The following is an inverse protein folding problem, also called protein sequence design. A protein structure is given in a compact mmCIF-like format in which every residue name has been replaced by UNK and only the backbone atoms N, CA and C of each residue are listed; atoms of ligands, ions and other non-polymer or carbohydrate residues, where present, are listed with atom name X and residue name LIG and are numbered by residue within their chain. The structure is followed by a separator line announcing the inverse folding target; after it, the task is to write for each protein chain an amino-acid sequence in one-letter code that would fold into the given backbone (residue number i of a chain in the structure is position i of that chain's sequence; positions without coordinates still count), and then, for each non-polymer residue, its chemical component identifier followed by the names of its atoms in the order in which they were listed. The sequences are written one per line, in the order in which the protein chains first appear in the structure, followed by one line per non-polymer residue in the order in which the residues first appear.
data_IF_731468097769
#
_entry.id   IF_731468097769
#
_cell.length_a   1.000
_cell.length_b   1.000
_cell.length_c   1.000
_cell.angle_alpha   90.00
_cell.angle_beta   90.00
_cell.angle_gamma   90.00
#
_symmetry.space_group_name_H-M   'P 1'
#
loop_
_entity.id
_entity.type
_entity.pdbx_description
1 polymer ?
#
# COMPACT_ATOMS: atom_id res chain seq x y z
N UNK A 1 -13.69 -5.88 -17.57
CA UNK A 1 -14.27 -5.03 -16.75
C UNK A 1 -13.75 -3.53 -17.06
N UNK A 2 -15.20 -2.42 -17.33
CA UNK A 2 -14.40 -1.06 -17.88
C UNK A 2 -13.97 -0.14 -16.47
N UNK A 3 -13.36 -0.60 -15.54
CA UNK A 3 -12.92 0.51 -14.39
C UNK A 3 -13.07 1.62 -14.67
N UNK A 4 -12.15 2.30 -15.84
CA UNK A 4 -12.76 3.65 -15.64
C UNK A 4 -14.43 4.37 -15.71
N UNK A 5 -15.21 3.24 -16.28
CA UNK A 5 -16.37 3.44 -16.93
C UNK A 5 -16.93 3.48 -15.32
N UNK A 6 -16.75 2.57 -14.75
CA UNK A 6 -17.43 2.29 -13.21
C UNK A 6 -16.77 3.29 -12.36
N UNK A 7 -15.59 3.64 -12.53
CA UNK A 7 -15.69 5.19 -11.59
C UNK A 7 -16.33 6.33 -11.69
N UNK A 8 -16.12 6.61 -13.11
CA UNK A 8 -16.76 7.48 -13.65
C UNK A 8 -18.66 7.62 -12.99
N UNK A 9 -19.15 6.53 -13.11
CA UNK A 9 -20.48 5.75 -13.22
C UNK A 9 -20.77 6.15 -11.84
N UNK A 10 -20.17 5.64 -10.79
CA UNK A 10 -19.58 5.68 -9.38
C UNK A 10 -19.84 7.33 -8.65
N UNK A 11 -19.26 8.36 -9.55
CA UNK A 11 -19.56 9.54 -9.56
C UNK A 11 -20.66 10.47 -9.87
N UNK A 12 -21.14 9.96 -10.66
CA UNK A 12 -21.95 10.91 -11.74
C UNK A 12 -22.81 11.48 -10.72
N UNK A 13 -23.53 10.47 -9.74
CA UNK A 13 -24.61 11.22 -8.82
C UNK A 13 -24.15 11.50 -6.92
N UNK A 14 -22.90 12.03 -7.26
CA UNK A 14 -21.88 12.83 -6.87
C UNK A 14 -21.33 14.19 -6.54
N UNK A 15 -21.39 14.84 -4.86
CA UNK A 15 -21.08 16.33 -5.11
C UNK A 15 -19.28 15.93 -5.28
N UNK A 16 -18.89 14.98 -4.96
CA UNK A 16 -17.39 14.89 -4.49
C UNK A 16 -16.81 14.81 -6.12
N UNK A 17 -15.16 14.79 -5.77
CA UNK A 17 -14.51 15.21 -7.52
C UNK A 17 -13.73 14.15 -7.36
N UNK A 18 -13.94 12.53 -8.40
CA UNK A 18 -12.90 11.62 -8.35
C UNK A 18 -11.52 11.96 -8.82
N UNK A 19 -10.45 11.91 -8.26
CA UNK A 19 -9.15 12.59 -8.60
C UNK A 19 -7.89 11.42 -9.09
N UNK A 20 -7.87 9.86 -8.64
CA UNK A 20 -7.09 9.62 -8.64
C UNK A 20 -6.80 7.87 -8.35
N UNK A 21 -6.98 7.05 -9.46
CA UNK A 21 -7.59 5.60 -8.90
C UNK A 21 -6.48 4.42 -9.58
N UNK A 22 -5.80 4.16 -9.02
CA UNK A 22 -5.33 2.93 -9.35
C UNK A 22 -5.78 1.15 -9.61
N UNK A 23 -4.78 0.46 -9.60
CA UNK A 23 -4.89 -0.69 -9.01
C UNK A 23 -3.85 -1.43 -8.05
N UNK A 24 -4.74 -1.98 -6.73
CA UNK A 24 -4.25 -2.45 -5.53
C UNK A 24 -4.02 -3.73 -5.68
N UNK A 25 -3.33 -4.30 -4.81
CA UNK A 25 -3.12 -5.82 -4.35
C UNK A 25 -2.51 -6.54 -5.33
N UNK A 26 -3.36 -7.74 -5.72
CA UNK A 26 -2.46 -8.66 -6.62
C UNK A 26 -1.98 -8.41 -8.09
N UNK A 27 -2.42 -7.53 -8.60
CA UNK A 27 -2.75 -6.80 -10.24
C UNK A 27 -1.04 -6.15 -9.55
N UNK A 28 -1.68 -5.55 -8.56
CA UNK A 28 -0.55 -4.71 -8.86
C UNK A 28 0.88 -5.14 -8.32
N UNK A 29 0.82 -6.23 -7.95
CA UNK A 29 2.03 -7.04 -7.46
C UNK A 29 2.52 -7.93 -8.15
N UNK A 30 1.95 -8.32 -9.45
CA UNK A 30 2.28 -9.15 -10.40
C UNK A 30 2.22 -10.57 -10.23
N UNK A 31 0.76 -10.67 -9.14
CA UNK A 31 0.55 -11.94 -8.68
C UNK A 31 -1.02 -12.22 -9.15
N UNK A 32 -1.72 -11.77 -9.83
CA UNK A 32 -2.57 -12.05 -9.78
C UNK A 32 -3.27 -13.21 -10.88
N UNK A 33 -4.32 -13.71 -10.15
CA UNK A 33 -4.65 -14.91 -11.10
C UNK A 33 -5.95 -14.77 -11.41
N UNK A 34 -6.64 -15.50 -13.02
CA UNK A 34 -7.51 -15.03 -13.90
C UNK A 34 -8.74 -14.92 -12.76
N UNK A 35 -8.92 -15.35 -11.80
CA UNK A 35 -10.25 -14.86 -10.47
C UNK A 35 -9.75 -14.23 -9.34
N UNK A 36 -8.88 -13.33 -9.54
CA UNK A 36 -8.36 -12.39 -8.88
C UNK A 36 -9.34 -10.91 -8.92
N UNK A 37 -9.79 -10.48 -7.55
CA UNK A 37 -10.63 -9.14 -7.56
C UNK A 37 -9.89 -7.84 -8.29
N UNK A 38 -10.59 -7.00 -8.70
CA UNK A 38 -10.01 -5.75 -8.57
C UNK A 38 -10.21 -4.79 -7.79
N UNK A 39 -8.69 -4.28 -7.21
CA UNK A 39 -8.45 -3.80 -5.87
C UNK A 39 -8.63 -2.11 -6.06
N UNK A 40 -9.39 -1.69 -6.58
CA UNK A 40 -9.65 -0.15 -6.97
C UNK A 40 -9.75 0.80 -5.70
N UNK A 41 -8.33 1.11 -5.58
CA UNK A 41 -7.98 2.33 -4.72
C UNK A 41 -7.65 3.13 -4.67
N UNK A 42 -7.78 4.71 -4.11
CA UNK A 42 -7.70 5.83 -4.68
C UNK A 42 -7.98 7.01 -3.87
N UNK A 43 -8.30 8.31 -4.51
CA UNK A 43 -8.68 9.10 -3.77
C UNK A 43 -9.99 10.42 -5.08
N UNK A 44 -10.37 10.90 -3.90
CA UNK A 44 -11.42 11.55 -4.46
C UNK A 44 -11.60 13.46 -3.39
N UNK A 45 -11.95 14.26 -4.18
CA UNK A 45 -11.98 15.28 -3.42
C UNK A 45 -13.89 15.85 -3.10
N UNK A 46 -13.73 16.03 -1.52
CA UNK A 46 -14.87 16.64 -1.39
C UNK A 46 -15.88 17.43 -2.26
N UNK A 47 -16.91 17.99 -1.88
CA UNK A 47 -17.77 19.09 -2.91
C UNK A 47 -16.65 20.49 -1.84
N UNK A 48 -17.05 21.21 -2.83
CA UNK A 48 -16.87 22.60 -2.12
C UNK A 48 -17.74 22.76 -0.86
N UNK A 49 -19.21 22.35 -0.64
CA UNK A 49 -19.75 22.50 0.41
C UNK A 49 -19.25 21.70 1.53
N UNK A 50 -19.69 20.66 1.39
CA UNK A 50 -18.66 19.57 2.64
C UNK A 50 -17.39 20.13 2.81
N UNK A 51 -16.46 20.61 2.32
CA UNK A 51 -15.37 21.13 2.56
C UNK A 51 -15.47 22.24 3.93
N UNK A 52 -16.15 22.79 3.19
CA UNK A 52 -16.39 24.07 4.02
C UNK A 52 -16.97 24.22 5.12
N UNK A 53 -17.98 22.90 5.71
CA UNK A 53 -19.11 22.69 6.68
C UNK A 53 -18.06 22.48 7.60
N UNK A 54 -18.91 23.15 9.14
CA UNK A 54 -18.75 22.69 10.13
C UNK A 54 -18.37 21.46 10.38
N UNK A 55 -19.70 20.20 9.86
CA UNK A 55 -19.97 19.41 10.39
C UNK A 55 -18.10 18.18 9.69
N UNK A 56 -18.27 17.27 10.43
CA UNK A 56 -16.91 16.47 9.97
C UNK A 56 -17.61 15.11 8.97
N UNK A 57 -17.41 15.03 7.56
CA UNK A 57 -18.08 14.04 7.00
C UNK A 57 -17.33 13.18 6.74
N UNK A 58 -17.87 11.59 6.24
CA UNK A 58 -16.76 10.29 6.63
C UNK A 58 -15.85 10.23 5.60
N UNK A 59 -14.63 10.33 5.44
CA UNK A 59 -13.30 10.71 4.40
C UNK A 59 -13.16 9.28 3.70
N UNK A 60 -13.98 8.58 3.28
CA UNK A 60 -13.98 6.82 2.96
C UNK A 60 -15.51 6.70 2.47
N UNK A 61 -15.42 6.08 1.04
CA UNK A 61 -16.05 5.86 -0.01
C UNK A 61 -15.49 4.41 -0.26
N UNK A 62 -16.55 3.27 0.24
CA UNK A 62 -16.40 1.90 0.25
C UNK A 62 -17.63 1.28 -0.78
N UNK A 63 -17.08 0.30 -1.60
CA UNK A 63 -18.64 -0.14 -2.43
C UNK A 63 -17.63 -1.63 -2.83
N UNK A 64 -18.09 -2.81 -2.87
CA UNK A 64 -17.72 -4.08 -3.43
C UNK A 64 -18.96 -4.56 -4.11
N UNK A 65 -18.63 -4.49 -5.33
CA UNK A 65 -19.57 -5.09 -6.68
C UNK A 65 -19.24 -6.39 -7.14
N UNK A 66 -19.91 -7.71 -7.16
CA UNK A 66 -18.88 -8.51 -7.61
C UNK A 66 -17.35 -8.67 -7.29
N UNK A 67 -16.46 -8.44 -8.04
CA UNK A 67 -15.29 -8.41 -7.96
C UNK A 67 -14.82 -7.19 -8.51
N UNK A 68 -15.66 -6.15 -8.12
CA UNK A 68 -15.07 -4.56 -7.87
C UNK A 68 -15.09 -4.29 -6.75
N UNK A 69 -13.79 -4.19 -6.04
CA UNK A 69 -13.46 -3.93 -4.98
C UNK A 69 -13.31 -2.44 -4.62
N UNK A 70 -14.15 -1.68 -4.65
CA UNK A 70 -13.66 0.31 -4.70
C UNK A 70 -13.30 0.60 -3.28
N UNK A 71 -12.09 1.35 -3.07
CA UNK A 71 -12.05 2.04 -1.88
C UNK A 71 -11.49 3.23 -2.27
N UNK A 72 -12.05 4.64 -1.78
CA UNK A 72 -11.61 6.03 -2.11
C UNK A 72 -11.42 6.43 -0.84
N UNK A 73 -10.10 7.10 -0.73
CA UNK A 73 -9.97 8.21 0.60
C UNK A 73 -9.94 9.62 0.23
N UNK A 74 -10.72 10.09 1.04
CA UNK A 74 -10.65 11.34 0.61
C UNK A 74 -9.43 12.40 0.86
N UNK A 75 -9.49 13.67 0.16
CA UNK A 75 -8.13 14.40 0.06
C UNK A 75 -7.14 14.42 1.14
N UNK A 76 -7.63 14.45 2.11
CA UNK A 76 -7.38 15.52 3.44
C UNK A 76 -6.89 13.74 4.29
N UNK A 77 -7.35 12.96 4.08
CA UNK A 77 -6.80 11.20 4.58
C UNK A 77 -5.64 10.93 3.58
N UNK A 78 -5.51 11.01 2.27
CA UNK A 78 -4.24 11.00 1.72
C UNK A 78 -3.22 11.80 2.13
N UNK A 79 -3.38 13.52 2.36
CA UNK A 79 -2.24 13.92 2.82
C UNK A 79 -1.70 13.60 4.34
N UNK A 80 -3.00 13.53 4.92
CA UNK A 80 -2.39 13.17 6.58
C UNK A 80 -1.56 11.84 6.90
N UNK A 81 -2.00 10.42 5.78
CA UNK A 81 -1.54 9.38 5.57
C UNK A 81 -0.07 10.21 4.90
N UNK A 82 -0.39 10.55 3.71
CA UNK A 82 1.48 11.33 3.26
C UNK A 82 2.08 11.27 3.97
N UNK A 83 2.09 12.47 5.09
CA UNK A 83 2.68 13.43 6.20
C UNK A 83 3.30 12.32 6.85
N UNK A 84 3.29 11.05 7.32
CA UNK A 84 3.24 10.16 7.80
C UNK A 84 4.33 9.16 6.87
N UNK A 85 4.42 9.53 6.18
CA UNK A 85 4.79 8.32 4.93
C UNK A 85 4.06 6.95 4.90
N UNK A 86 3.16 6.47 5.24
CA UNK A 86 2.34 5.62 5.15
C UNK A 86 2.37 5.26 4.05
N UNK A 87 2.84 3.40 4.08
CA UNK A 87 3.26 2.65 2.99
C UNK A 87 2.11 2.22 2.36
N UNK A 88 0.53 2.00 2.60
CA UNK A 88 -0.33 1.85 1.52
C UNK A 88 -0.57 2.91 0.69
N UNK A 89 -0.78 4.32 1.35
CA UNK A 89 -1.16 5.40 0.12
C UNK A 89 0.19 5.56 -0.87
N UNK A 90 1.17 5.47 -0.33
CA UNK A 90 2.80 5.93 -0.64
C UNK A 90 2.85 4.33 -2.33
N UNK A 91 1.91 3.17 -1.88
CA UNK A 91 1.93 2.25 -3.14
C UNK A 91 1.12 2.66 -3.72
N UNK A 92 -0.45 3.22 -3.58
CA UNK A 92 -0.83 3.82 -4.38
C UNK A 92 -0.50 4.75 -5.40
N UNK A 93 0.62 5.99 -5.05
CA UNK A 93 0.94 7.13 -5.13
C UNK A 93 2.01 6.23 -6.46
N UNK A 94 2.64 5.34 -6.27
CA UNK A 94 3.74 4.96 -6.97
C UNK A 94 2.93 3.62 -7.90
N UNK A 95 1.64 3.40 -7.92
CA UNK A 95 1.08 2.12 -8.69
C UNK A 95 1.27 2.65 -10.46
N UNK A 96 1.77 1.43 -10.91
CA UNK A 96 1.93 1.51 -12.56
C UNK A 96 0.94 1.19 -13.40
N UNK A 97 -0.32 0.36 -13.05
CA UNK A 97 -1.65 0.81 -13.49
C UNK A 97 -2.63 1.41 -13.04
N UNK A 98 -2.94 2.26 -13.63
CA UNK A 98 -3.67 3.84 -13.23
C UNK A 98 -4.91 3.55 -14.03
N UNK A 99 -5.95 3.59 -13.33
CA UNK A 99 -7.64 3.34 -14.04
C UNK A 99 -7.72 5.07 -14.77
N UNK A 100 -7.50 6.06 -13.82
CA UNK A 100 -7.81 7.35 -13.75
C UNK A 100 -7.10 8.33 -12.60
N UNK A 101 -6.95 9.71 -13.68
CA UNK A 101 -6.22 10.55 -13.32
C UNK A 101 -6.22 11.68 -13.61
N UNK A 102 -7.09 12.53 -12.66
CA UNK A 102 -7.08 13.99 -12.94
C UNK A 102 -6.82 14.85 -11.97
N UNK A 103 -4.89 14.38 -11.25
CA UNK A 103 -4.73 15.39 -10.56
C UNK A 103 -3.78 16.34 -11.09
N UNK A 104 -3.80 17.41 -11.06
CA UNK A 104 -2.95 18.40 -11.99
C UNK A 104 -1.37 18.25 -11.22
N UNK A 105 -0.91 18.33 -12.00
CA UNK A 105 0.64 18.21 -12.36
C UNK A 105 1.30 17.03 -11.30
N UNK A 106 0.08 15.74 -11.94
CA UNK A 106 0.78 14.42 -11.09
C UNK A 106 2.14 14.00 -10.97
N UNK A 107 3.38 13.81 -11.94
CA UNK A 107 3.85 13.28 -12.06
C UNK A 107 5.24 14.39 -11.04
N UNK A 108 5.25 15.82 -11.14
CA UNK A 108 5.91 16.70 -10.48
C UNK A 108 5.34 16.54 -8.65
N UNK A 109 3.99 15.86 -8.45
CA UNK A 109 3.60 15.99 -7.01
C UNK A 109 4.43 14.76 -6.38
N UNK A 110 4.34 13.34 -7.30
CA UNK A 110 4.85 12.41 -6.63
C UNK A 110 6.42 12.33 -6.72
N UNK A 111 6.79 12.83 -7.68
CA UNK A 111 8.54 13.01 -7.80
C UNK A 111 9.18 14.12 -6.67
N UNK A 112 8.45 15.10 -6.35
CA UNK A 112 8.52 16.49 -4.90
C UNK A 112 8.33 15.38 -3.56
N UNK A 113 7.04 14.16 -4.03
CA UNK A 113 6.65 13.48 -2.56
C UNK A 113 7.74 12.84 -2.18
N UNK A 114 8.45 11.46 -3.32
CA UNK A 114 9.06 10.50 -3.01
C UNK A 114 11.10 11.33 -2.74
N UNK A 115 10.75 12.52 -3.16
CA UNK A 115 12.55 13.28 -2.25
C UNK A 115 12.48 13.16 -0.88
N UNK A 116 10.93 13.66 -0.20
CA UNK A 116 10.64 13.67 1.24
C UNK A 116 10.20 13.26 2.43
N UNK A 117 9.95 11.40 1.86
CA UNK A 117 9.30 10.62 2.45
C UNK A 117 10.20 10.36 3.20
N UNK A 118 10.10 9.73 4.67
CA UNK A 118 10.41 9.42 5.64
C UNK A 118 10.81 8.07 5.82
N UNK A 119 11.90 7.51 5.07
CA UNK A 119 12.09 5.63 5.18
C UNK A 119 12.38 5.41 6.89
N UNK A 120 12.99 6.03 7.93
CA UNK A 120 12.32 5.21 9.33
C UNK A 120 10.95 5.28 9.45
N UNK A 121 10.08 6.11 9.26
CA UNK A 121 8.46 6.10 9.37
C UNK A 121 8.17 4.65 8.47
N UNK A 122 8.83 4.24 7.24
CA UNK A 122 8.11 3.88 6.23
C UNK A 122 8.60 2.12 6.76
N UNK A 123 10.12 2.05 7.55
CA UNK A 123 10.61 1.06 8.42
C UNK A 123 9.26 0.84 9.12
N UNK A 124 9.10 1.53 10.17
CA UNK A 124 8.34 0.84 11.08
C UNK A 124 7.09 0.62 11.18
N UNK A 125 6.07 1.30 9.82
CA UNK A 125 5.18 0.99 9.36
C UNK A 125 5.35 -0.40 8.68
N UNK A 126 6.02 -1.07 7.91
CA UNK A 126 6.88 -2.43 7.17
C UNK A 126 6.89 -3.20 8.31
N UNK A 127 7.18 -2.79 9.99
CA UNK A 127 7.99 -3.69 10.50
C UNK A 127 6.85 -4.43 11.22
N UNK A 128 5.64 -3.35 11.47
CA UNK A 128 4.35 -3.25 12.39
C UNK A 128 3.11 -3.94 11.68
N UNK A 129 3.79 -3.55 10.03
CA UNK A 129 2.84 -4.34 9.05
C UNK A 129 2.88 -6.19 9.31
N UNK A 130 4.51 -6.38 9.30
CA UNK A 130 4.58 -7.94 9.00
C UNK A 130 4.19 -8.44 10.60
N UNK A 131 4.73 -8.00 11.64
CA UNK A 131 4.12 -8.46 13.37
C UNK A 131 2.68 -8.58 13.64
N UNK A 132 1.91 -7.81 12.56
CA UNK A 132 0.50 -7.54 12.86
C UNK A 132 -0.01 -9.08 12.17
N UNK A 133 0.45 -8.95 11.10
CA UNK A 133 0.17 -10.70 10.27
C UNK A 133 0.68 -11.86 10.93
N UNK A 134 2.11 -11.54 11.75
CA UNK A 134 2.50 -12.97 12.00
C UNK A 134 1.62 -13.23 12.79
N UNK A 135 0.95 -12.04 14.05
CA UNK A 135 -0.05 -12.44 15.01
C UNK A 135 -1.29 -12.90 14.33
N UNK A 136 -1.63 -12.51 13.77
CA UNK A 136 -3.17 -12.81 12.81
C UNK A 136 -2.96 -14.29 12.54
N UNK A 137 -1.95 -14.75 12.10
CA UNK A 137 -1.54 -16.13 11.22
C UNK A 137 -1.39 -17.03 12.60
N UNK A 138 -1.30 -16.64 13.80
CA UNK A 138 -1.28 -17.95 14.50
C UNK A 138 -2.06 -18.10 15.80
N UNK A 139 -3.46 -17.70 15.05
CA UNK A 139 -4.18 -17.44 15.26
C UNK A 139 -4.84 -18.68 14.75
N UNK A 140 -6.35 -20.04 15.20
CA UNK A 140 -6.71 -21.10 14.67
C UNK A 140 -7.03 -20.90 13.30
N UNK A 141 -6.76 -21.96 12.36
CA UNK A 141 -7.30 -21.76 11.19
C UNK A 141 -6.63 -21.34 9.87
N UNK A 142 -5.88 -19.77 10.34
CA UNK A 142 -5.29 -18.83 9.77
C UNK A 142 -3.61 -18.71 8.97
N UNK A 143 -2.93 -20.36 9.56
CA UNK A 143 -2.23 -20.25 8.90
C UNK A 143 -1.90 -20.45 7.49
N UNK A 144 -2.00 -19.67 6.48
CA UNK A 144 -2.09 -19.61 4.99
C UNK A 144 -0.79 -19.39 4.21
N UNK A 145 -0.50 -19.86 3.15
CA UNK A 145 0.76 -19.25 2.38
C UNK A 145 0.53 -17.74 1.97
N UNK A 146 -1.31 -17.68 1.84
CA UNK A 146 -1.33 -15.62 1.69
C UNK A 146 -0.93 -15.16 2.76
N UNK A 147 -1.09 -15.42 4.07
CA UNK A 147 -0.77 -14.40 5.35
C UNK A 147 0.48 -14.76 5.56
N UNK A 148 1.31 -15.77 5.33
CA UNK A 148 2.72 -16.20 5.74
C UNK A 148 3.57 -15.19 4.57
N UNK A 149 3.12 -15.06 3.13
CA UNK A 149 3.71 -13.87 2.35
C UNK A 149 3.35 -12.45 2.61
N UNK A 150 2.58 -12.05 3.14
CA UNK A 150 2.19 -10.55 3.25
C UNK A 150 3.20 -10.39 4.40
N UNK A 151 3.30 -11.40 5.49
CA UNK A 151 4.20 -11.23 6.52
C UNK A 151 5.89 -10.94 5.82
N UNK A 152 6.27 -12.13 4.99
CA UNK A 152 7.78 -12.35 4.36
C UNK A 152 7.87 -10.83 3.58
N UNK A 153 6.62 -10.19 2.53
CA UNK A 153 6.74 -8.98 2.20
C UNK A 153 7.10 -7.51 2.94
N UNK A 154 6.13 -7.75 3.85
CA UNK A 154 6.30 -6.71 5.12
C UNK A 154 8.21 -6.46 5.45
N UNK A 155 8.44 -7.31 5.98
CA UNK A 155 10.15 -7.55 6.64
C UNK A 155 11.33 -7.72 5.17
N UNK A 156 10.57 -8.12 4.31
CA UNK A 156 11.36 -7.20 3.09
C UNK A 156 11.30 -5.93 2.78
N UNK A 157 10.26 -5.49 2.57
CA UNK A 157 10.12 -3.80 2.56
C UNK A 157 10.47 -3.01 3.32
N UNK A 158 10.58 -3.85 4.94
CA UNK A 158 11.16 -3.10 6.32
C UNK A 158 12.94 -3.39 6.39
N UNK A 159 13.28 -3.91 5.62
CA UNK A 159 14.44 -4.38 5.48
C UNK A 159 15.22 -3.11 4.37
N UNK A 160 14.48 -2.97 3.66
CA UNK A 160 15.12 -2.06 2.56
C UNK A 160 14.72 -0.88 2.81
N UNK A 161 13.63 -0.51 3.45
CA UNK A 161 13.41 1.02 4.34
C UNK A 161 14.79 1.65 4.94
N UNK A 162 14.94 -0.22 5.97
CA UNK A 162 16.14 0.04 6.57
C UNK A 162 17.55 1.09 5.77
N UNK A 163 17.70 0.63 4.61
CA UNK A 163 18.97 0.68 4.00
C UNK A 163 18.27 2.36 2.85
N UNK A 164 17.26 2.59 3.23
CA UNK A 164 16.96 3.99 2.80
C UNK A 164 16.50 3.55 0.79
N UNK A 165 16.47 2.85 0.61
CA UNK A 165 15.54 1.91 -0.39
C UNK A 165 14.44 1.53 -0.78
N UNK A 166 13.91 2.35 -1.52
CA UNK A 166 12.49 2.57 -1.28
C UNK A 166 11.83 0.97 -2.16
N UNK A 167 11.21 -0.47 -1.44
CA UNK A 167 10.82 -1.05 -2.07
C UNK A 167 9.78 -1.21 -3.31
N UNK A 168 10.34 -2.16 -4.31
CA UNK A 168 9.25 -2.35 -5.62
C UNK A 168 7.97 -2.68 -5.38
N UNK A 169 7.23 -2.83 -6.04
CA UNK A 169 6.05 -2.71 -5.94
C UNK A 169 5.62 -4.30 -6.64
N UNK A 170 6.12 -4.48 -7.87
CA UNK A 170 6.24 -5.64 -8.58
C UNK A 170 7.05 -7.01 -7.85
N UNK A 171 6.56 -8.37 -7.51
CA UNK A 171 7.04 -8.81 -6.32
C UNK A 171 8.11 -9.69 -6.69
N UNK A 172 8.21 -9.26 -8.08
CA UNK A 172 10.11 -10.52 -9.06
C UNK A 172 10.95 -9.32 -8.35
N UNK A 173 10.66 -8.12 -8.72
CA UNK A 173 11.88 -6.63 -8.77
C UNK A 173 12.22 -6.38 -6.87
N UNK A 174 11.25 -7.03 -6.15
CA UNK A 174 10.84 -6.85 -5.20
C UNK A 174 12.25 -8.02 -4.74
N UNK A 175 11.70 -9.00 -4.98
CA UNK A 175 13.26 -10.54 -4.77
C UNK A 175 14.28 -9.77 -5.08
N UNK A 176 14.65 -9.19 -6.26
CA UNK A 176 15.49 -8.73 -7.01
C UNK A 176 16.42 -7.42 -6.06
N UNK A 177 16.06 -7.31 -5.14
CA UNK A 177 16.41 -6.01 -4.42
C UNK A 177 17.11 -6.81 -2.65
N UNK A 178 16.38 -8.13 -2.61
CA UNK A 178 16.81 -9.43 -1.75
C UNK A 178 18.17 -9.75 -1.74
N UNK A 179 19.01 -10.56 -0.62
CA UNK A 179 19.67 -10.85 -0.79
C UNK A 179 19.53 -12.71 -1.77
N UNK A 180 20.42 -13.24 -2.46
CA UNK A 180 19.81 -14.25 -2.96
C UNK A 180 19.40 -14.98 -2.23
N UNK A 181 20.44 -15.18 -1.16
CA UNK A 181 20.92 -16.42 -0.23
C UNK A 181 19.48 -15.95 1.06
N UNK A 182 18.55 -15.10 1.14
CA UNK A 182 18.08 -15.14 2.06
C UNK A 182 16.58 -16.31 2.04
N UNK A 183 16.46 -16.67 3.14
CA UNK A 183 15.85 -17.72 3.50
C UNK A 183 14.63 -16.97 3.21
N UNK A 184 14.14 -16.17 3.95
CA UNK A 184 12.56 -15.54 3.67
C UNK A 184 12.63 -15.29 2.28
N UNK A 185 13.44 -14.93 1.29
CA UNK A 185 13.00 -14.73 -0.39
C UNK A 185 12.78 -15.90 -0.65
N UNK A 186 13.42 -16.81 -0.70
CA UNK A 186 13.44 -18.34 -1.43
C UNK A 186 11.73 -19.01 -0.87
N UNK A 187 11.45 -18.60 0.69
CA UNK A 187 9.94 -18.87 1.01
C UNK A 187 9.00 -18.22 0.08
N UNK A 188 8.93 -16.72 -0.09
CA UNK A 188 8.41 -16.21 -0.78
C UNK A 188 8.42 -16.31 -2.16
N UNK A 189 9.50 -17.34 -2.86
CA UNK A 189 9.44 -17.27 -4.50
C UNK A 189 8.99 -18.55 -4.43
N UNK A 190 9.00 -19.33 -3.32
CA UNK A 190 7.88 -21.24 -3.29
C UNK A 190 6.89 -20.46 -3.39
N UNK A 191 6.26 -19.73 -2.62
CA UNK A 191 4.84 -19.11 -2.25
C UNK A 191 4.28 -18.88 -3.67
N UNK A 192 5.32 -17.97 -4.48
CA UNK A 192 4.73 -17.68 -5.96
C UNK A 192 4.29 -18.86 -7.08
N UNK A 193 4.89 -19.96 -6.83
CA UNK A 193 4.82 -21.20 -7.35
C UNK A 193 3.25 -21.80 -6.98
N UNK A 194 3.24 -21.77 -5.63
CA UNK A 194 2.15 -22.60 -5.14
C UNK A 194 0.67 -21.71 -5.27
N UNK A 195 0.85 -20.46 -5.50
CA UNK A 195 -0.03 -19.48 -5.96
C UNK A 195 -0.76 -19.68 -7.43
N UNK A 196 0.48 -19.86 -8.46
CA UNK A 196 0.25 -19.97 -9.44
C UNK A 196 -0.80 -22.06 -9.70
N UNK A 197 -0.30 -22.48 -8.39
CA UNK A 197 -1.76 -23.62 -8.77
C UNK A 197 -2.90 -23.13 -7.86
N UNK A 198 -3.29 -21.93 -7.70
CA UNK A 198 -4.76 -21.74 -7.01
C UNK A 198 -4.74 -21.80 -5.76
N UNK A 199 -3.69 -22.26 -5.15
CA UNK A 199 -3.82 -22.65 -3.65
C UNK A 199 -2.93 -21.72 -2.31
N UNK A 200 -2.94 -20.43 -3.04
CA UNK A 200 -2.52 -19.32 -1.45
C UNK A 200 -3.40 -19.38 -0.29
N UNK A 201 -4.81 -20.28 -0.56
CA UNK A 201 -5.79 -20.22 0.47
C UNK A 201 -5.21 -21.39 1.88
N UNK A 202 -4.61 -22.30 1.31
CA UNK A 202 -4.13 -23.41 1.53
C UNK A 202 -3.09 -23.39 2.87
N UNK A 203 -3.60 -24.49 3.98
CA UNK A 203 -2.75 -24.24 4.95
C UNK A 203 -1.38 -24.71 5.01
N UNK A 204 -0.66 -24.09 5.58
CA UNK A 204 1.07 -24.44 5.19
C UNK A 204 1.08 -26.03 6.23
N UNK A 205 2.01 -26.77 5.49
CA UNK A 205 2.14 -28.02 6.87
C UNK A 205 2.80 -27.58 8.12
N UNK A 206 2.51 -28.24 9.12
CA UNK A 206 2.96 -27.79 10.51
C UNK A 206 4.33 -27.69 10.64
N UNK A 207 4.89 -29.02 10.20
CA UNK A 207 6.99 -28.44 10.21
C UNK A 207 7.25 -27.39 9.15
N UNK A 208 6.15 -26.94 8.44
CA UNK A 208 6.69 -25.75 7.09
C UNK A 208 6.29 -24.76 8.59
N UNK A 209 4.90 -24.29 8.87
CA UNK A 209 4.71 -23.53 9.73
C UNK A 209 5.78 -23.18 11.05
N UNK A 210 6.50 -24.52 11.85
CA UNK A 210 7.42 -23.85 12.98
C UNK A 210 8.74 -22.83 12.48
N UNK A 211 9.12 -23.58 10.78
CA UNK A 211 10.07 -23.54 10.04
C UNK A 211 10.07 -22.04 10.27
N UNK A 212 8.72 -21.59 9.14
CA UNK A 212 9.18 -20.14 8.87
C UNK A 212 8.48 -19.04 9.66
N UNK A 213 8.08 -19.79 11.04
CA UNK A 213 8.32 -18.59 12.29
C UNK A 213 9.17 -18.70 12.37
N UNK A 214 10.01 -19.46 12.83
CA UNK A 214 11.32 -18.96 12.95
C UNK A 214 12.29 -17.98 12.53
N UNK A 215 12.37 -18.46 11.38
CA UNK A 215 12.69 -17.12 10.20
C UNK A 215 11.89 -15.90 10.82
N UNK A 216 10.88 -15.83 10.44
CA UNK A 216 9.90 -14.06 10.46
C UNK A 216 10.40 -14.06 11.40
N UNK A 217 10.14 -14.68 12.93
CA UNK A 217 11.38 -14.15 14.45
C UNK A 217 12.11 -13.78 14.32
N UNK A 218 13.38 -14.56 13.79
CA UNK A 218 15.09 -14.08 13.74
C UNK A 218 15.17 -13.03 12.77
N UNK A 219 14.50 -12.78 11.93
CA UNK A 219 14.14 -11.59 10.70
C UNK A 219 13.68 -10.02 11.72
N UNK A 220 12.84 -10.38 12.06
CA UNK A 220 12.13 -9.45 13.19
C UNK A 220 13.36 -8.91 14.28
N UNK A 221 13.66 -9.78 14.82
CA UNK A 221 14.72 -9.72 16.02
C UNK A 221 15.57 -8.67 15.46
N UNK A 222 16.62 -9.32 14.48
CA UNK A 222 17.73 -8.60 13.69
C UNK A 222 17.34 -7.12 12.65
N UNK A 223 16.09 -6.72 12.47
CA UNK A 223 15.81 -5.37 12.29
C UNK A 223 15.34 -4.75 13.30
N UNK A 224 14.78 -4.66 14.58
CA UNK A 224 14.80 -4.35 16.11
C UNK A 224 16.19 -3.78 16.56
N UNK A 225 17.06 -4.48 16.61
CA UNK A 225 18.53 -4.40 16.79
C UNK A 225 19.11 -2.92 16.23
N UNK A 226 18.67 -2.57 15.06
CA UNK A 226 18.87 -1.35 14.31
C UNK A 226 18.01 -0.08 14.70
N UNK A 227 18.46 0.54 15.35
CA UNK A 227 17.70 2.39 15.83
C UNK A 227 17.80 2.41 14.46
N UNK A 228 16.61 2.81 13.61
CA UNK A 228 16.65 3.93 12.32
C UNK A 228 16.87 5.89 12.72
N UNK A 229 17.84 6.18 12.53
CA UNK A 229 17.32 7.42 12.63
C UNK A 229 17.08 8.08 11.70
N UNK A 230 16.50 9.40 11.99
CA UNK A 230 15.34 10.20 11.43
C UNK A 230 16.17 10.72 9.59
N UNK A 231 15.46 10.05 8.68
CA UNK A 231 16.01 10.05 7.52
C UNK A 231 15.21 11.48 6.19
N UNK A 232 14.50 11.48 7.08
CA UNK A 232 14.09 13.29 6.01
C UNK A 232 13.44 14.36 7.09
N UNK A 233 13.46 15.57 6.33
CA UNK A 233 12.58 16.78 7.50
C UNK A 233 11.61 16.54 7.17
N UNK A 234 10.79 15.80 8.10
CA UNK A 234 9.06 15.94 8.35
C UNK A 234 8.53 17.43 8.25
N UNK A 235 9.36 18.73 8.29
CA UNK A 235 8.60 19.70 8.24
C UNK A 235 8.85 20.36 6.88
N UNK A 236 9.55 19.59 5.83
CA UNK A 236 9.57 20.05 4.59
C UNK A 236 8.23 19.07 3.86
N UNK A 237 8.49 17.98 4.12
CA UNK A 237 7.17 16.96 4.22
C UNK A 237 6.19 17.57 4.26
N UNK A 238 5.36 18.05 5.32
CA UNK A 238 4.31 18.75 5.62
C UNK A 238 4.35 20.08 4.90
N UNK A 239 5.05 20.97 4.90
CA UNK A 239 5.19 22.35 3.71
C UNK A 239 4.82 21.86 2.69
N UNK A 240 5.21 20.82 1.74
CA UNK A 240 4.87 20.28 0.45
C UNK A 240 3.62 20.00 0.65
N UNK A 241 3.30 19.14 1.25
CA UNK A 241 1.77 18.68 1.03
C UNK A 241 0.87 19.77 1.20
N UNK A 242 0.93 21.01 2.24
CA UNK A 242 0.31 21.51 2.58
C UNK A 242 0.24 22.75 1.24
N UNK A 243 1.08 23.24 0.78
CA UNK A 243 1.45 24.14 -0.50
C UNK A 243 0.42 23.23 -1.63
N UNK A 244 0.60 21.73 -2.00
CA UNK A 244 0.02 21.37 -3.15
C UNK A 244 -1.37 21.01 -2.84
N UNK A 245 -1.64 20.64 -1.63
CA UNK A 245 -2.89 20.43 -0.70
C UNK A 245 -3.99 21.58 -0.93
N UNK A 246 -3.74 23.12 -0.63
CA UNK A 246 -3.56 24.09 -0.53
C UNK A 246 -4.34 24.34 -2.59
N UNK A 247 -3.15 24.65 -3.22
CA UNK A 247 -2.89 24.54 -4.55
C UNK A 247 -4.38 23.78 -5.38
N UNK A 248 -4.17 23.07 -5.20
CA UNK A 248 -5.20 21.74 -5.31
C UNK A 248 -6.59 22.10 -5.54
N UNK A 249 -6.97 22.64 -3.83
CA UNK A 249 -8.27 23.19 -3.59
C UNK A 249 -9.12 24.22 -4.46
N UNK A 250 -7.63 25.00 -4.75
CA UNK A 250 -7.82 26.53 -5.25
C UNK A 250 -8.18 25.80 -6.93
N UNK A 251 -7.36 25.31 -7.03
CA UNK A 251 -7.76 24.46 -8.69
C UNK A 251 -8.90 24.08 -9.07
N UNK A 252 -9.61 23.52 -8.01
CA UNK A 252 -11.42 22.59 -8.08
C UNK A 252 -12.27 23.39 -7.18
N UNK A 253 -11.74 24.37 -6.32
CA UNK A 253 -12.87 25.41 -5.77
C UNK A 253 -12.86 26.76 -6.73
N UNK A 254 -12.18 26.79 -6.49
CA UNK A 254 -12.12 28.62 -7.07
C UNK A 254 -11.67 28.86 -5.67
#
# INVERSE_FOLDING_TARGET
MQIEQEIQHLFKDRDDFPLFYIESGSRLWGMASPDSDYDVRGFHLPSKAQYYDYKKYRDLIEIMDGDFDFVSFDINKMFGLLAKSNPTVLEWVRAHIIYFNQFPEWETFKEGLLKRIDYKALYYHYLSLATSGMHVMQTADNFTYKKVFYSIRGLMSAELAMQQIMPELLITDLFAQIDINDALRHWAETYLEIKKQQKEKAQVPDVEQQQILKLLNEKIETLKLRAMQNTNDSEELQRYLTDYSFSLKQYYYG
#
